data_IF_221224851664
#
_entry.id   IF_221224851664
#
_cell.length_a   1.000
_cell.length_b   1.000
_cell.length_c   1.000
_cell.angle_alpha   90.00
_cell.angle_beta   90.00
_cell.angle_gamma   90.00
#
_symmetry.space_group_name_H-M   'P 1'
#
loop_
_entity.id
_entity.type
_entity.pdbx_description
1 polymer ?
#
# COMPACT_ATOMS: atom_id res chain seq x y z
N UNK A 1 -27.06 12.63 -23.28
CA UNK A 1 -27.87 11.59 -22.50
C UNK A 1 -28.66 10.12 -22.53
N UNK A 2 -28.54 9.60 -23.73
CA UNK A 2 -28.71 8.17 -24.05
C UNK A 2 -27.66 7.18 -23.45
N UNK A 3 -26.61 7.39 -23.59
CA UNK A 3 -25.40 7.07 -23.02
C UNK A 3 -25.42 7.16 -21.34
N UNK A 4 -25.59 8.18 -20.81
CA UNK A 4 -25.50 8.23 -19.73
C UNK A 4 -26.80 7.32 -18.71
N UNK A 5 -28.00 7.01 -19.73
CA UNK A 5 -29.11 6.27 -18.90
C UNK A 5 -28.78 4.98 -19.01
N UNK A 6 -28.21 4.49 -20.56
CA UNK A 6 -27.29 3.37 -20.35
C UNK A 6 -26.29 2.85 -19.60
N UNK A 7 -25.82 3.88 -19.06
CA UNK A 7 -24.46 3.85 -18.08
C UNK A 7 -25.33 3.10 -17.07
N UNK A 8 -26.35 4.08 -16.11
CA UNK A 8 -26.94 4.19 -15.06
C UNK A 8 -27.99 2.77 -15.08
N UNK A 9 -28.21 2.19 -16.15
CA UNK A 9 -28.99 0.89 -16.43
C UNK A 9 -28.04 -0.58 -16.63
N UNK A 10 -26.41 -0.18 -16.39
CA UNK A 10 -25.44 -0.99 -16.73
C UNK A 10 -25.35 -2.11 -17.95
N UNK A 11 -26.03 -1.49 -18.99
CA UNK A 11 -26.07 -1.69 -20.45
C UNK A 11 -24.96 -1.19 -21.15
N UNK A 12 -24.87 -1.73 -22.10
CA UNK A 12 -23.68 -1.37 -22.94
C UNK A 12 -23.60 -0.34 -24.26
N UNK A 13 -22.95 0.74 -24.02
CA UNK A 13 -23.00 2.19 -24.91
C UNK A 13 -23.13 1.94 -25.92
N UNK A 14 -24.20 2.25 -26.67
CA UNK A 14 -24.77 2.33 -28.00
C UNK A 14 -24.02 3.51 -29.14
N UNK A 15 -23.84 4.50 -28.29
CA UNK A 15 -23.30 5.57 -29.27
C UNK A 15 -21.88 5.23 -29.81
N UNK A 16 -21.42 5.40 -30.79
CA UNK A 16 -20.06 4.65 -31.28
C UNK A 16 -18.73 6.12 -31.07
N UNK A 17 -19.14 7.34 -31.01
CA UNK A 17 -18.36 8.22 -30.37
C UNK A 17 -18.24 8.04 -29.08
N UNK A 18 -19.16 7.85 -28.42
CA UNK A 18 -19.05 8.06 -26.61
C UNK A 18 -17.95 6.39 -26.94
N UNK A 19 -18.37 5.09 -27.40
CA UNK A 19 -17.49 4.05 -27.25
C UNK A 19 -15.83 4.50 -27.36
N UNK A 20 -15.88 4.95 -28.82
CA UNK A 20 -14.08 5.62 -28.77
C UNK A 20 -13.36 6.56 -28.19
N UNK A 21 -14.13 7.77 -27.78
CA UNK A 21 -13.59 8.18 -26.07
C UNK A 21 -13.08 7.55 -25.20
N UNK A 22 -14.31 6.79 -25.23
CA UNK A 22 -14.34 5.83 -24.09
C UNK A 22 -12.70 4.88 -23.68
N UNK A 23 -12.20 4.17 -25.01
CA UNK A 23 -11.25 3.57 -25.54
C UNK A 23 -9.91 4.70 -25.27
N UNK A 24 -9.84 5.69 -26.02
CA UNK A 24 -8.90 6.43 -25.83
C UNK A 24 -8.38 7.11 -23.87
N UNK A 25 -9.66 7.11 -23.20
CA UNK A 25 -9.80 7.52 -21.65
C UNK A 25 -9.17 6.17 -21.20
N UNK A 26 -9.84 4.95 -21.51
CA UNK A 26 -8.83 3.37 -21.05
C UNK A 26 -7.41 3.58 -21.60
N UNK A 27 -7.00 3.61 -22.33
CA UNK A 27 -5.25 3.39 -23.31
C UNK A 27 -4.72 4.84 -22.44
N UNK A 28 -5.15 5.87 -22.60
CA UNK A 28 -4.66 6.62 -21.52
C UNK A 28 -4.10 6.07 -20.12
N UNK A 29 -5.64 6.10 -19.61
CA UNK A 29 -5.86 5.98 -18.02
C UNK A 29 -4.58 4.66 -17.95
N UNK A 30 -4.29 3.45 -18.11
CA UNK A 30 -3.68 2.49 -18.21
C UNK A 30 -2.31 2.69 -17.41
N UNK A 31 -1.57 3.97 -18.17
CA UNK A 31 -0.38 4.97 -17.97
C UNK A 31 -0.54 5.45 -16.47
N UNK A 32 -1.30 5.94 -16.00
CA UNK A 32 -1.94 6.54 -14.30
C UNK A 32 -1.69 5.60 -13.60
N UNK A 33 -0.95 5.78 -12.68
CA UNK A 33 -0.67 4.92 -11.36
C UNK A 33 -2.45 5.50 -10.80
N UNK A 34 -2.81 4.11 -10.38
CA UNK A 34 -3.90 4.17 -9.33
C UNK A 34 -5.11 4.17 -9.91
N UNK A 35 -5.06 4.36 -11.18
CA UNK A 35 -6.27 4.01 -12.17
C UNK A 35 -7.12 2.75 -12.01
N UNK A 36 -8.50 2.94 -12.38
CA UNK A 36 -9.16 1.85 -12.54
C UNK A 36 -8.65 0.61 -13.54
N UNK A 37 -7.80 1.13 -14.55
CA UNK A 37 -7.17 0.07 -15.61
C UNK A 37 -5.70 -0.62 -14.86
N UNK A 38 -5.39 0.07 -14.10
CA UNK A 38 -4.03 -0.19 -13.63
C UNK A 38 -4.14 -1.46 -12.32
N UNK A 39 -5.49 -0.74 -11.32
CA UNK A 39 -5.88 -1.76 -10.49
C UNK A 39 -6.17 -3.12 -10.92
N UNK A 40 -7.30 -3.31 -12.41
CA UNK A 40 -8.09 -4.40 -13.03
C UNK A 40 -6.23 -5.19 -13.63
N UNK A 41 -5.12 -4.55 -13.93
CA UNK A 41 -4.29 -5.04 -14.54
C UNK A 41 -3.70 -6.06 -13.18
N UNK A 42 -3.30 -5.20 -12.17
CA UNK A 42 -2.19 -5.71 -11.02
C UNK A 42 -3.16 -6.75 -10.21
N UNK A 43 -4.92 -6.54 -10.49
CA UNK A 43 -5.41 -7.98 -10.13
C UNK A 43 -4.97 -8.84 -11.04
N UNK A 44 -5.01 -8.75 -12.50
CA UNK A 44 -4.83 -9.77 -13.01
C UNK A 44 -3.54 -10.71 -12.80
N UNK A 45 -2.64 -9.74 -12.63
CA UNK A 45 -1.29 -10.57 -12.51
C UNK A 45 -1.29 -11.34 -10.89
N UNK A 46 -2.08 -10.41 -9.40
CA UNK A 46 -1.98 -11.54 -8.26
C UNK A 46 -2.96 -12.66 -8.43
N UNK A 47 -3.64 -13.15 -9.25
CA UNK A 47 -4.53 -13.82 -9.26
C UNK A 47 -3.56 -14.95 -10.54
N UNK A 48 -3.10 -14.41 -11.39
CA UNK A 48 -2.17 -15.30 -12.22
C UNK A 48 -1.05 -15.93 -11.52
N UNK A 49 -0.60 -15.23 -10.42
CA UNK A 49 0.83 -15.65 -9.65
C UNK A 49 0.55 -16.93 -9.05
N UNK A 50 -0.55 -17.52 -8.46
CA UNK A 50 -0.40 -18.70 -8.10
C UNK A 50 -1.10 -20.46 -8.84
N UNK A 51 -1.43 -19.43 -10.00
CA UNK A 51 -1.25 -20.28 -11.26
C UNK A 51 0.00 -20.62 -11.89
N UNK A 52 0.61 -19.81 -12.11
CA UNK A 52 2.12 -19.47 -12.40
C UNK A 52 2.86 -20.51 -11.58
N UNK A 53 3.14 -19.95 -10.24
CA UNK A 53 3.76 -20.91 -8.48
C UNK A 53 3.17 -21.63 -8.88
N UNK A 54 2.64 -21.69 -7.17
CA UNK A 54 2.15 -22.12 -6.33
C UNK A 54 0.64 -22.06 -5.55
N UNK A 55 -0.07 -22.61 -5.10
CA UNK A 55 -1.43 -22.14 -4.81
C UNK A 55 -1.48 -21.50 -3.79
N UNK A 56 -0.25 -21.95 -2.46
CA UNK A 56 0.00 -20.89 -1.03
C UNK A 56 -0.03 -19.93 -1.23
N UNK A 57 -1.08 -18.78 -1.11
CA UNK A 57 -0.95 -17.81 -0.86
C UNK A 57 -1.78 -16.94 0.66
N UNK A 58 -0.73 -16.29 1.09
CA UNK A 58 -1.41 -15.37 2.05
C UNK A 58 -1.51 -13.66 1.51
N UNK A 59 -2.54 -13.38 2.71
CA UNK A 59 -2.91 -11.95 2.63
C UNK A 59 -3.12 -11.66 4.04
N UNK A 60 -2.09 -10.64 3.87
CA UNK A 60 -1.94 -9.83 5.56
C UNK A 60 -2.58 -8.29 4.83
N UNK A 61 -2.98 -7.60 5.80
CA UNK A 61 -2.93 -5.78 5.95
C UNK A 61 -2.34 -5.53 7.53
N UNK A 62 -1.49 -4.73 7.21
CA UNK A 62 -0.96 -4.46 8.25
C UNK A 62 -0.64 -2.75 8.18
N UNK A 63 -1.39 -2.48 9.64
CA UNK A 63 -2.05 -0.91 9.79
C UNK A 63 -1.21 -0.69 11.24
N UNK A 64 -0.21 -0.01 11.13
CA UNK A 64 0.59 0.56 12.40
C UNK A 64 0.08 1.57 12.78
N UNK A 65 -0.21 2.21 14.14
CA UNK A 65 -0.63 3.26 14.38
C UNK A 65 0.01 4.23 15.03
N UNK A 66 -0.19 5.04 14.23
CA UNK A 66 1.09 6.50 14.55
C UNK A 66 0.43 7.14 16.05
N UNK A 67 -0.56 7.33 16.66
CA UNK A 67 -0.90 8.34 17.56
C UNK A 67 -0.72 7.55 19.21
N UNK A 68 -0.76 6.09 18.64
CA UNK A 68 -0.12 5.49 20.19
C UNK A 68 1.17 4.89 19.69
N UNK A 69 2.00 4.84 18.97
CA UNK A 69 3.50 4.72 19.16
C UNK A 69 4.14 5.57 19.48
N UNK A 70 4.87 5.13 20.42
CA UNK A 70 6.28 5.99 20.42
C UNK A 70 7.59 6.64 19.44
N UNK A 71 7.58 5.49 18.60
CA UNK A 71 8.67 5.52 17.11
C UNK A 71 7.82 6.20 16.89
N UNK A 72 6.53 6.70 16.28
CA UNK A 72 6.19 7.75 15.81
C UNK A 72 6.57 9.03 15.70
N UNK A 73 6.73 9.32 17.33
CA UNK A 73 6.85 10.71 17.81
C UNK A 73 8.07 10.85 17.35
N UNK A 74 9.07 9.84 17.34
CA UNK A 74 10.88 9.98 16.94
C UNK A 74 10.74 10.57 15.40
N UNK A 75 10.10 10.68 14.57
CA UNK A 75 10.25 10.99 13.05
C UNK A 75 9.31 12.27 13.66
N UNK A 76 8.34 12.44 14.60
CA UNK A 76 8.01 13.92 14.77
C UNK A 76 8.91 14.50 15.60
N UNK A 77 10.30 14.24 15.68
CA UNK A 77 11.46 15.32 16.62
C UNK A 77 11.51 14.73 18.10
N UNK A 78 10.53 14.10 18.62
CA UNK A 78 10.73 13.82 19.88
C UNK A 78 11.51 13.15 20.42
N UNK A 79 12.54 13.88 21.71
CA UNK A 79 13.73 12.84 22.19
C UNK A 79 13.31 11.47 23.10
N UNK A 80 13.05 10.59 22.37
CA UNK A 80 13.16 9.02 22.99
C UNK A 80 14.05 8.19 22.68
N UNK A 81 15.00 7.95 24.11
CA UNK A 81 16.25 6.97 23.99
C UNK A 81 15.46 5.85 23.32
N UNK A 82 15.97 5.31 22.82
CA UNK A 82 15.64 3.76 21.91
C UNK A 82 16.38 2.41 22.78
N UNK A 83 17.69 3.22 23.46
CA UNK A 83 18.48 2.43 24.10
C UNK A 83 17.60 1.85 25.87
N UNK A 84 16.92 2.87 25.85
CA UNK A 84 16.24 2.44 26.59
C UNK A 84 15.09 2.85 27.00
N UNK A 85 14.40 2.01 25.31
CA UNK A 85 12.80 2.02 25.57
C UNK A 85 11.97 1.49 26.33
N UNK A 86 11.06 2.39 26.68
CA UNK A 86 10.02 1.73 27.43
C UNK A 86 8.98 2.33 26.47
N UNK A 87 7.97 1.75 26.42
CA UNK A 87 6.52 1.72 25.58
C UNK A 87 5.71 2.60 26.12
N UNK A 88 6.12 3.73 27.19
CA UNK A 88 5.37 4.89 27.76
C UNK A 88 6.32 5.69 27.75
N UNK A 89 7.68 6.03 27.25
CA UNK A 89 8.30 6.74 27.29
C UNK A 89 7.68 8.17 26.05
N UNK A 90 7.49 8.99 26.45
CA UNK A 90 7.47 10.13 25.21
C UNK A 90 5.82 10.75 25.43
N UNK A 91 5.63 11.61 24.72
CA UNK A 91 4.36 12.69 24.96
C UNK A 91 3.08 11.84 25.41
N UNK A 92 2.23 12.87 26.29
CA UNK A 92 0.86 11.93 26.42
C UNK A 92 0.05 12.02 25.07
N UNK A 93 -0.96 11.21 25.19
CA UNK A 93 -2.01 10.44 23.96
C UNK A 93 -2.29 11.96 23.15
N UNK A 94 -2.63 13.04 23.34
CA UNK A 94 -2.98 14.29 23.13
C UNK A 94 -2.41 14.81 22.59
N UNK A 95 -1.19 15.34 23.04
CA UNK A 95 0.22 15.42 22.29
C UNK A 95 1.00 14.48 21.60
N UNK A 96 0.65 13.67 21.42
CA UNK A 96 1.17 12.60 20.31
C UNK A 96 0.37 13.01 19.26
N UNK A 97 -1.13 13.22 19.40
CA UNK A 97 -2.18 13.20 17.73
C UNK A 97 -1.56 14.59 17.66
N UNK A 98 -1.24 15.57 18.60
CA UNK A 98 -1.18 16.79 17.68
C UNK A 98 0.35 17.01 17.10
N UNK A 99 1.15 16.51 17.68
CA UNK A 99 2.60 16.16 16.96
C UNK A 99 2.03 15.58 15.56
N UNK A 100 1.46 14.17 15.73
CA UNK A 100 1.29 13.60 14.19
C UNK A 100 0.32 14.61 13.72
N UNK A 101 -0.55 15.68 13.97
CA UNK A 101 -1.31 16.73 13.02
C UNK A 101 -0.27 17.86 12.44
N UNK A 102 0.69 18.06 13.21
CA UNK A 102 1.37 19.02 12.99
C UNK A 102 2.48 18.46 11.93
N UNK A 103 3.39 17.02 11.82
CA UNK A 103 3.80 17.05 10.83
C UNK A 103 3.55 15.47 10.63
N UNK A 104 2.42 16.05 9.32
CA UNK A 104 1.82 14.38 7.99
C UNK A 104 2.96 13.63 7.58
N UNK A 105 3.88 14.22 7.43
CA UNK A 105 4.91 13.79 7.05
C UNK A 105 6.08 13.13 8.09
N UNK A 106 5.95 13.02 8.71
CA UNK A 106 6.64 12.07 9.88
C UNK A 106 5.57 10.73 9.95
N UNK A 107 4.48 11.22 9.90
CA UNK A 107 3.60 9.73 10.05
C UNK A 107 3.83 9.05 8.77
N UNK A 108 4.43 9.63 7.59
CA UNK A 108 4.51 8.57 6.40
C UNK A 108 5.48 8.25 6.71
N UNK A 109 6.88 8.63 6.87
CA UNK A 109 8.09 8.05 7.45
C UNK A 109 7.76 7.41 8.08
N UNK A 110 7.19 6.86 9.51
CA UNK A 110 6.95 6.43 10.50
C UNK A 110 6.32 4.92 9.85
N UNK A 111 4.99 5.16 8.99
CA UNK A 111 4.41 4.00 8.14
C UNK A 111 5.25 3.56 7.48
N UNK A 112 6.03 4.11 6.74
CA UNK A 112 7.13 3.20 5.55
C UNK A 112 8.49 2.41 6.05
N UNK A 113 9.18 3.52 7.26
CA UNK A 113 10.08 2.89 8.01
C UNK A 113 9.27 1.61 8.93
N UNK A 114 8.12 1.06 9.29
CA UNK A 114 7.33 0.12 10.08
C UNK A 114 7.46 -1.04 8.85
N UNK A 115 6.47 -0.57 7.59
CA UNK A 115 6.19 -1.36 6.63
C UNK A 115 8.00 -1.87 6.71
N UNK A 116 8.69 -1.21 5.54
CA UNK A 116 9.89 -2.01 5.35
C UNK A 116 10.58 -2.55 6.45
N UNK A 117 10.59 -2.51 7.66
CA UNK A 117 11.17 -3.29 8.67
C UNK A 117 10.75 -4.73 9.09
N UNK A 118 8.98 -4.70 8.56
CA UNK A 118 8.48 -5.76 8.71
C UNK A 118 8.68 -6.66 7.33
N UNK A 119 8.66 -6.52 6.49
CA UNK A 119 9.05 -6.99 5.31
C UNK A 119 10.62 -7.44 5.00
N UNK A 120 10.88 -6.85 5.75
CA UNK A 120 12.78 -7.25 5.57
C UNK A 120 12.82 -7.92 6.68
N UNK A 121 12.49 -7.94 8.47
CA UNK A 121 13.05 -8.74 9.79
C UNK A 121 12.23 -9.59 9.58
N UNK A 122 10.68 -9.50 9.37
CA UNK A 122 10.02 -10.78 9.64
C UNK A 122 9.99 -12.03 8.37
N UNK A 123 9.53 -11.18 7.31
CA UNK A 123 9.66 -11.75 5.58
C UNK A 123 10.89 -11.96 4.83
N UNK A 124 11.78 -11.32 5.73
CA UNK A 124 12.84 -11.65 4.80
C UNK A 124 13.10 -11.12 3.38
N UNK A 125 12.06 -10.13 2.98
CA UNK A 125 11.59 -9.26 1.83
C UNK A 125 12.65 -8.27 1.73
N UNK A 126 13.40 -8.02 0.92
CA UNK A 126 13.97 -6.31 0.41
C UNK A 126 13.40 -5.94 -0.91
N UNK A 127 12.31 -4.60 -0.69
CA UNK A 127 12.22 -3.93 -2.17
C UNK A 127 12.81 -3.24 -2.35
N UNK A 128 14.41 -3.56 -3.16
CA UNK A 128 14.56 -2.10 -3.53
C UNK A 128 13.49 -1.97 -5.40
N UNK A 129 14.13 -0.27 -5.63
CA UNK A 129 13.31 0.39 -7.05
C UNK A 129 13.42 -1.00 -8.28
N UNK A 130 14.20 -1.41 -8.06
CA UNK A 130 14.72 -2.34 -9.44
C UNK A 130 14.66 -3.80 -9.13
N UNK A 131 14.55 -4.55 -8.13
CA UNK A 131 14.36 -5.64 -7.39
C UNK A 131 13.83 -5.73 -6.41
N UNK A 132 13.51 -7.34 -5.85
CA UNK A 132 12.70 -7.67 -5.07
C UNK A 132 13.80 -8.70 -4.83
N UNK A 133 14.47 -8.79 -3.58
CA UNK A 133 14.80 -10.00 -3.10
C UNK A 133 13.84 -10.36 -2.03
N UNK A 134 14.38 -11.68 -1.65
CA UNK A 134 13.75 -12.60 -0.85
C UNK A 134 14.90 -13.54 0.08
N UNK A 135 14.71 -13.87 1.21
CA UNK A 135 15.37 -14.31 1.84
C UNK A 135 14.43 -15.42 2.69
N UNK A 136 15.24 -15.72 3.96
CA UNK A 136 14.91 -17.53 4.99
C UNK A 136 13.51 -16.00 5.72
N UNK A 137 12.70 -15.72 5.56
CA UNK A 137 11.69 -15.56 6.81
C UNK A 137 10.97 -16.26 7.74
N UNK A 138 10.03 -15.44 8.66
CA UNK A 138 9.22 -16.44 9.63
C UNK A 138 7.87 -17.59 9.20
N UNK A 139 7.47 -17.21 7.70
CA UNK A 139 7.13 -17.68 6.93
C UNK A 139 7.48 -18.56 5.84
N UNK A 140 9.05 -18.94 5.96
CA UNK A 140 10.00 -19.41 5.06
C UNK A 140 10.51 -18.53 3.89
N UNK A 141 11.10 -18.92 3.01
CA UNK A 141 11.25 -18.01 1.96
C UNK A 141 10.14 -18.07 0.62
N UNK A 142 9.80 -16.52 0.51
CA UNK A 142 8.56 -16.17 -0.28
C UNK A 142 9.59 -16.33 -1.81
N UNK A 143 8.33 -16.94 -1.77
CA UNK A 143 8.50 -17.05 -3.74
C UNK A 143 8.17 -16.02 -4.78
N UNK A 144 6.67 -15.06 -4.49
CA UNK A 144 6.27 -13.64 -4.78
C UNK A 144 6.00 -12.83 -4.20
N UNK A 145 5.90 -11.66 -4.01
CA UNK A 145 5.54 -10.28 -3.29
C UNK A 145 4.67 -9.90 -3.91
N UNK A 146 3.42 -9.42 -3.79
CA UNK A 146 2.67 -8.22 -3.80
C UNK A 146 2.46 -7.22 -2.82
N UNK A 147 2.82 -5.91 -2.93
CA UNK A 147 2.44 -5.14 -1.80
C UNK A 147 2.18 -3.72 -2.38
N UNK A 148 1.03 -3.10 -1.83
CA UNK A 148 0.36 -1.68 -1.92
C UNK A 148 0.17 -1.39 -0.71
N UNK A 149 -0.27 -0.57 -1.22
CA UNK A 149 -0.43 1.51 0.20
C UNK A 149 -1.70 1.84 -0.55
N UNK A 150 -3.20 1.75 0.26
CA UNK A 150 -3.77 2.29 0.10
C UNK A 150 -3.80 3.76 1.29
#
# INVERSE_FOLDING_TARGET
EQACREEEQGLPISDPTVKLLRQHVHSTAGRVKGSNQSRTSLRGQLWSTPVYLRPWNLWITIDPVDIHDPIAQIFAGEDIDLDKFMAVLGPDGEKRAQNIAADPYAAAKFFHFTIRTILEVLFGIEVTPFQVQSSMGILCEVAAYFGFVE
#
